data_IF_836619883438
#
_entry.id   IF_836619883438
#
_cell.length_a   1.000
_cell.length_b   1.000
_cell.length_c   1.000
_cell.angle_alpha   90.00
_cell.angle_beta   90.00
_cell.angle_gamma   90.00
#
_symmetry.space_group_name_H-M   'P 1'
#
loop_
_entity.id
_entity.type
_entity.pdbx_description
1 polymer ?
#
# COMPACT_ATOMS: atom_id res chain seq x y z
N UNK A 1 10.99 -13.03 -42.23
CA UNK A 1 11.75 -11.74 -42.65
C UNK A 1 13.11 -12.05 -43.15
N UNK A 2 13.61 -11.23 -44.22
CA UNK A 2 15.01 -11.42 -44.89
C UNK A 2 16.02 -10.99 -43.87
N UNK A 3 17.24 -10.98 -43.72
CA UNK A 3 18.71 -11.09 -43.05
C UNK A 3 18.67 -9.19 -43.54
N UNK A 4 18.02 -8.39 -44.73
CA UNK A 4 18.40 -7.49 -45.01
C UNK A 4 17.51 -6.95 -44.46
N UNK A 5 16.16 -6.92 -44.66
CA UNK A 5 14.58 -6.67 -43.96
C UNK A 5 15.23 -5.73 -42.14
N UNK A 6 15.66 -6.94 -41.58
CA UNK A 6 16.30 -7.28 -40.46
C UNK A 6 17.18 -6.31 -39.99
N UNK A 7 17.96 -5.85 -41.18
CA UNK A 7 18.93 -4.52 -40.94
C UNK A 7 18.97 -3.37 -41.37
N UNK A 8 17.73 -3.29 -42.34
CA UNK A 8 17.03 -1.74 -42.25
C UNK A 8 16.06 -1.60 -41.00
N UNK A 9 15.29 -2.56 -40.52
CA UNK A 9 14.55 -1.96 -39.23
C UNK A 9 15.35 -1.89 -37.98
N UNK A 10 16.74 -2.48 -37.91
CA UNK A 10 17.64 -2.05 -37.06
C UNK A 10 18.42 -0.71 -37.19
N UNK A 11 18.82 -0.37 -38.51
CA UNK A 11 19.11 0.98 -38.82
C UNK A 11 18.28 2.28 -38.41
N UNK A 12 17.20 2.10 -38.83
CA UNK A 12 15.92 2.67 -38.45
C UNK A 12 15.43 3.12 -37.06
N UNK A 13 15.68 1.74 -36.41
CA UNK A 13 15.54 2.07 -34.64
C UNK A 13 16.48 2.65 -34.46
N UNK A 14 17.65 2.16 -34.82
CA UNK A 14 19.13 3.53 -34.23
C UNK A 14 19.09 4.87 -34.93
N UNK A 15 18.85 4.97 -35.63
CA UNK A 15 18.59 6.49 -35.91
C UNK A 15 17.52 7.15 -35.40
N UNK A 16 15.93 6.83 -35.20
CA UNK A 16 15.11 7.24 -34.76
C UNK A 16 15.15 7.45 -33.17
N UNK A 17 14.97 6.23 -32.56
CA UNK A 17 15.60 6.26 -31.60
C UNK A 17 16.62 6.71 -30.70
N UNK A 18 17.37 6.56 -31.05
CA UNK A 18 19.26 6.55 -30.46
C UNK A 18 19.74 7.99 -31.04
N UNK A 19 18.82 8.56 -31.69
CA UNK A 19 19.44 9.57 -32.56
C UNK A 19 21.15 9.58 -33.18
N UNK A 20 21.18 8.24 -33.79
CA UNK A 20 22.73 7.71 -34.06
C UNK A 20 22.89 8.24 -35.72
N UNK A 21 23.96 8.61 -35.91
CA UNK A 21 24.07 9.24 -37.21
C UNK A 21 24.76 7.61 -38.16
N UNK A 22 25.61 7.89 -39.62
CA UNK A 22 25.37 7.05 -40.33
C UNK A 22 26.69 6.41 -40.24
N UNK A 23 27.84 7.13 -39.29
CA UNK A 23 28.94 6.63 -39.17
C UNK A 23 28.76 5.58 -38.12
N UNK A 24 27.95 5.92 -37.30
CA UNK A 24 27.42 5.11 -35.77
C UNK A 24 27.01 4.50 -36.00
N UNK A 25 25.79 4.12 -36.84
CA UNK A 25 25.04 2.73 -37.27
C UNK A 25 25.95 2.06 -37.91
N UNK A 26 27.10 2.42 -38.83
CA UNK A 26 28.04 1.41 -39.26
C UNK A 26 29.13 0.70 -37.94
N UNK A 27 29.25 1.65 -37.65
CA UNK A 27 30.05 1.02 -36.46
C UNK A 27 29.89 0.42 -35.55
N UNK A 28 28.25 0.11 -35.34
CA UNK A 28 27.34 -0.63 -34.83
C UNK A 28 27.17 -1.95 -34.86
N UNK A 29 26.86 -1.57 -36.54
CA UNK A 29 26.58 -3.31 -36.68
C UNK A 29 27.97 -4.29 -37.28
N UNK A 30 29.15 -3.65 -36.85
CA UNK A 30 30.00 -4.14 -36.69
C UNK A 30 30.73 -4.70 -35.32
N UNK A 31 30.29 -3.66 -34.35
CA UNK A 31 30.46 -3.97 -33.01
C UNK A 31 29.54 -5.09 -32.75
N UNK A 32 28.57 -5.41 -33.75
CA UNK A 32 27.41 -6.28 -32.93
C UNK A 32 27.46 -7.62 -33.82
N UNK A 33 28.68 -7.78 -34.79
CA UNK A 33 29.00 -8.91 -36.01
C UNK A 33 28.09 -9.27 -36.69
N UNK A 34 26.90 -8.01 -37.04
CA UNK A 34 26.38 -8.36 -38.27
C UNK A 34 26.62 -7.58 -39.45
N UNK A 35 28.58 -7.44 -39.97
CA UNK A 35 29.05 -6.78 -40.87
C UNK A 35 29.61 -5.54 -40.86
N UNK A 36 30.50 -5.76 -41.84
CA UNK A 36 31.13 -4.16 -42.20
C UNK A 36 30.61 -3.71 -43.54
N UNK A 37 30.00 -3.00 -43.23
CA UNK A 37 29.08 -2.34 -44.22
C UNK A 37 29.57 -0.52 -44.98
N UNK A 38 29.57 -0.34 -46.20
CA UNK A 38 29.46 1.11 -46.76
C UNK A 38 28.57 1.95 -46.09
N UNK A 39 29.11 3.46 -45.83
CA UNK A 39 27.81 3.96 -45.34
C UNK A 39 26.83 4.63 -46.41
N UNK A 40 27.13 3.94 -48.02
CA UNK A 40 25.94 4.20 -48.90
C UNK A 40 24.98 3.74 -48.64
N UNK A 41 25.17 2.11 -48.32
CA UNK A 41 24.28 1.11 -47.96
C UNK A 41 23.42 1.00 -46.65
N UNK A 42 24.29 2.10 -45.66
CA UNK A 42 23.66 2.34 -44.37
C UNK A 42 22.70 3.51 -44.85
N UNK A 43 22.94 4.48 -45.57
CA UNK A 43 21.83 5.68 -46.11
C UNK A 43 20.64 4.67 -46.94
N UNK A 44 21.28 4.07 -47.65
CA UNK A 44 20.07 3.02 -49.06
C UNK A 44 18.87 2.75 -47.80
N UNK A 45 19.55 2.11 -46.09
CA UNK A 45 18.49 1.33 -45.73
C UNK A 45 18.09 2.03 -44.78
N UNK A 46 18.98 3.86 -44.71
CA UNK A 46 17.37 4.43 -43.96
C UNK A 46 16.37 5.06 -44.88
N UNK A 47 16.72 5.30 -46.01
CA UNK A 47 15.91 5.70 -47.05
C UNK A 47 14.75 4.63 -48.04
N UNK A 48 14.86 3.38 -47.31
CA UNK A 48 14.55 2.50 -47.98
C UNK A 48 12.58 2.67 -48.04
N UNK A 49 11.94 2.21 -48.92
CA UNK A 49 10.16 2.03 -48.10
C UNK A 49 9.60 0.71 -48.33
N UNK A 50 9.25 0.60 -47.02
CA UNK A 50 7.98 1.36 -46.11
C UNK A 50 8.89 2.28 -45.08
N UNK A 51 9.56 3.04 -44.94
CA UNK A 51 10.34 3.74 -43.79
C UNK A 51 9.25 4.52 -42.69
N UNK A 52 8.49 4.67 -43.47
CA UNK A 52 7.40 5.53 -42.31
C UNK A 52 6.66 4.37 -41.38
N UNK A 53 6.13 3.68 -42.38
CA UNK A 53 5.13 2.35 -41.68
C UNK A 53 6.17 1.56 -40.83
N UNK A 54 7.45 1.74 -41.33
CA UNK A 54 8.35 1.09 -40.11
C UNK A 54 8.99 1.65 -39.12
N UNK A 55 8.71 2.86 -38.79
CA UNK A 55 9.24 3.95 -38.01
C UNK A 55 7.90 3.54 -36.88
N UNK A 56 6.57 3.70 -37.31
CA UNK A 56 5.37 4.13 -36.79
C UNK A 56 5.31 2.39 -35.85
N UNK A 57 5.41 1.84 -36.65
CA UNK A 57 5.34 0.01 -35.71
C UNK A 57 6.68 -0.17 -34.87
N UNK A 58 7.65 0.64 -35.01
CA UNK A 58 8.80 0.52 -34.09
C UNK A 58 8.09 1.38 -32.63
N UNK A 59 7.62 2.69 -33.28
CA UNK A 59 7.36 3.39 -32.09
C UNK A 59 5.61 3.13 -31.44
N UNK A 60 5.02 2.16 -32.01
CA UNK A 60 3.68 1.89 -31.14
C UNK A 60 4.51 0.42 -30.19
N UNK A 61 5.26 -0.37 -30.78
CA UNK A 61 5.93 -1.43 -30.23
C UNK A 61 7.01 -1.06 -28.83
N UNK A 62 7.20 0.18 -29.16
CA UNK A 62 8.18 0.67 -27.64
C UNK A 62 6.93 1.07 -26.77
N UNK A 63 5.84 1.99 -26.89
CA UNK A 63 4.59 2.79 -26.28
C UNK A 63 4.29 1.16 -25.68
N UNK A 64 4.06 -0.09 -26.23
CA UNK A 64 3.48 -1.37 -26.13
C UNK A 64 4.31 -1.79 -24.68
N UNK A 65 5.45 -2.11 -25.06
CA UNK A 65 6.59 -2.64 -24.20
C UNK A 65 6.89 -1.20 -22.69
N UNK A 66 6.70 0.11 -23.33
CA UNK A 66 6.08 0.52 -21.68
C UNK A 66 5.27 0.89 -21.27
N UNK A 67 4.02 1.15 -21.98
CA UNK A 67 2.73 0.10 -20.91
C UNK A 67 3.24 -1.23 -20.45
N UNK A 68 3.61 -2.11 -20.66
CA UNK A 68 3.36 -3.70 -20.01
C UNK A 68 4.70 -3.50 -18.83
N UNK A 69 5.55 -2.52 -19.04
CA UNK A 69 6.44 -2.63 -17.58
C UNK A 69 5.60 -1.54 -16.55
N UNK A 70 4.85 -0.44 -17.23
CA UNK A 70 4.33 0.67 -16.09
C UNK A 70 3.12 -0.21 -15.22
N UNK A 71 2.28 -1.28 -16.39
CA UNK A 71 0.95 -2.09 -15.77
C UNK A 71 2.08 -2.81 -14.88
N UNK A 72 2.99 -3.73 -15.27
CA UNK A 72 3.42 -4.69 -13.91
C UNK A 72 4.12 -3.85 -12.80
N UNK A 73 4.82 -2.83 -12.83
CA UNK A 73 5.42 -1.66 -11.94
C UNK A 73 3.84 -1.38 -10.83
N UNK A 74 2.43 -1.07 -11.51
CA UNK A 74 1.50 -0.87 -10.89
C UNK A 74 1.30 -1.71 -10.05
N UNK A 75 0.95 -3.17 -10.24
CA UNK A 75 0.56 -4.60 -9.79
C UNK A 75 1.61 -4.31 -8.81
N UNK A 76 2.99 -4.43 -8.47
CA UNK A 76 3.79 -4.51 -7.70
C UNK A 76 3.53 -3.24 -6.54
N UNK A 77 3.35 -2.26 -7.10
CA UNK A 77 2.90 -1.08 -6.02
C UNK A 77 1.58 -1.20 -5.32
N UNK A 78 0.28 -2.16 -5.85
CA UNK A 78 -0.89 -2.41 -5.24
C UNK A 78 -0.83 -3.55 -4.52
N UNK A 79 0.33 -4.31 -4.83
CA UNK A 79 0.77 -5.16 -4.13
C UNK A 79 1.20 -5.25 -2.71
N UNK A 80 2.22 -4.49 -2.56
CA UNK A 80 3.03 -3.59 -1.66
C UNK A 80 1.97 -2.77 -0.81
N UNK A 81 1.11 -2.05 -1.13
CA UNK A 81 -0.01 -1.30 -0.65
C UNK A 81 -0.73 -1.90 0.27
N UNK A 82 -1.34 -3.24 -0.09
CA UNK A 82 -1.81 -4.15 0.42
C UNK A 82 -1.36 -4.92 1.44
N UNK A 83 -0.02 -5.03 1.22
CA UNK A 83 1.21 -5.95 2.28
C UNK A 83 0.80 -4.88 3.32
N UNK A 84 1.14 -3.46 3.02
CA UNK A 84 1.01 -2.53 4.65
C UNK A 84 -0.09 -2.41 4.88
N UNK A 85 -1.26 -2.25 4.30
CA UNK A 85 -2.35 -2.23 4.87
C UNK A 85 -3.20 -3.72 5.77
N UNK A 86 -2.43 -4.56 5.24
CA UNK A 86 -3.03 -6.37 6.11
C UNK A 86 -1.62 -5.96 7.25
N UNK A 87 -0.95 -6.09 7.60
CA UNK A 87 0.37 -5.63 8.39
C UNK A 87 -0.33 -4.63 9.52
N UNK A 88 -1.22 -4.01 9.25
CA UNK A 88 -1.80 -3.10 10.10
C UNK A 88 -3.04 -2.80 10.46
N UNK A 89 -3.58 -4.32 11.35
CA UNK A 89 -4.80 -5.14 11.54
C UNK A 89 -4.89 -4.43 13.02
N UNK A 90 -5.91 -3.55 13.59
CA UNK A 90 -6.26 -3.32 14.52
C UNK A 90 -7.16 -4.91 15.41
N UNK A 91 -6.30 -5.24 16.31
CA UNK A 91 -6.89 -6.11 17.25
C UNK A 91 -7.51 -5.84 18.35
N UNK A 92 -8.63 -6.04 18.60
CA UNK A 92 -9.92 -5.62 20.01
C UNK A 92 -9.65 -6.10 20.86
N UNK A 93 -9.01 -5.39 21.79
CA UNK A 93 -8.84 -5.22 23.16
C UNK A 93 -10.00 -5.54 23.59
N UNK A 94 -10.33 -6.91 24.21
CA UNK A 94 -11.43 -7.33 25.03
C UNK A 94 -11.04 -7.67 25.99
N UNK A 95 -11.31 -6.43 27.47
CA UNK A 95 -11.76 -6.83 29.00
C UNK A 95 -12.92 -7.81 29.12
N UNK A 96 -12.13 -8.05 30.56
CA UNK A 96 -13.48 -9.28 31.14
C UNK A 96 -13.76 -8.01 32.55
N UNK A 97 -15.49 -8.02 32.35
CA UNK A 97 -15.87 -6.84 33.82
C UNK A 97 -17.04 -7.81 34.36
N UNK A 98 -17.54 -7.83 35.84
CA UNK A 98 -18.44 -8.30 36.14
C UNK A 98 -19.58 -7.47 35.78
N UNK A 99 -20.10 -8.87 34.75
CA UNK A 99 -21.31 -8.57 35.04
C UNK A 99 -22.74 -7.90 36.11
N UNK A 100 -23.18 -6.42 36.16
CA UNK A 100 -23.98 -5.58 36.59
C UNK A 100 -25.50 -6.21 36.17
N UNK A 101 -26.34 -5.64 37.11
CA UNK A 101 -27.97 -5.61 37.58
C UNK A 101 -27.84 -4.45 38.23
N UNK A 102 -28.81 -3.67 37.98
CA UNK A 102 -29.68 -2.19 38.75
C UNK A 102 -30.91 -2.56 39.66
N UNK A 103 -30.71 -1.87 40.76
CA UNK A 103 -31.83 -2.17 41.61
C UNK A 103 -32.76 -1.10 41.10
N UNK A 104 -33.88 -1.71 41.08
CA UNK A 104 -35.14 -0.77 40.61
C UNK A 104 -35.34 0.64 41.25
N UNK A 105 -35.35 1.87 40.93
CA UNK A 105 -35.42 3.02 41.55
C UNK A 105 -36.26 2.97 42.42
N UNK A 106 -37.81 2.64 41.68
CA UNK A 106 -38.58 2.07 42.55
C UNK A 106 -39.07 2.00 43.96
N UNK A 107 -37.65 1.29 43.98
CA UNK A 107 -37.70 0.54 45.46
C UNK A 107 -37.67 1.58 46.73
N UNK A 108 -38.44 1.12 48.20
CA UNK A 108 -38.58 2.29 48.92
C UNK A 108 -37.18 1.82 49.78
N UNK A 109 -36.85 0.50 49.78
CA UNK A 109 -35.54 0.25 50.91
C UNK A 109 -34.56 0.04 50.26
N UNK A 110 -33.04 -0.46 50.69
CA UNK A 110 -31.90 -0.64 50.47
C UNK A 110 -32.11 -2.08 50.09
N UNK A 111 -31.89 -2.77 48.70
CA UNK A 111 -31.74 -3.71 48.54
C UNK A 111 -30.20 -4.86 49.63
N UNK A 112 -30.69 -5.77 49.78
CA UNK A 112 -29.47 -6.30 51.07
C UNK A 112 -28.93 -7.19 49.82
N UNK A 113 -27.43 -6.82 49.41
CA UNK A 113 -26.85 -7.98 48.69
C UNK A 113 -25.51 -8.47 49.47
N UNK A 114 -24.87 -9.95 49.04
CA UNK A 114 -23.07 -9.64 49.31
C UNK A 114 -22.41 -8.83 48.96
N UNK A 115 -21.78 -8.21 50.15
CA UNK A 115 -20.23 -7.36 49.97
C UNK A 115 -19.79 -8.04 48.77
N UNK A 116 -18.89 -7.23 48.03
CA UNK A 116 -17.73 -7.14 46.88
C UNK A 116 -16.84 -6.64 46.81
N UNK A 117 -15.33 -7.21 46.76
CA UNK A 117 -14.38 -5.90 46.37
C UNK A 117 -13.42 -6.28 45.39
N UNK A 118 -12.89 -4.99 44.68
CA UNK A 118 -11.93 -5.85 43.60
C UNK A 118 -10.44 -6.28 43.87
N UNK A 119 -10.50 -7.01 43.26
CA UNK A 119 -8.39 -7.88 43.09
C UNK A 119 -8.33 -7.20 42.25
N UNK A 120 -7.08 -6.51 42.82
CA UNK A 120 -5.70 -6.42 42.61
C UNK A 120 -5.24 -6.94 41.77
N UNK A 121 -4.44 -7.02 40.80
CA UNK A 121 -3.18 -7.52 40.14
C UNK A 121 -2.41 -7.89 40.95
N UNK A 122 -2.12 -9.33 41.42
CA UNK A 122 -1.19 -9.87 42.41
C UNK A 122 -1.99 -10.41 43.83
N UNK A 123 -2.69 -10.16 44.01
CA UNK A 123 -3.75 -10.63 45.73
C UNK A 123 -3.46 -11.90 45.04
N UNK A 124 -3.20 -13.41 45.95
CA UNK A 124 -3.72 -14.82 45.75
C UNK A 124 -4.66 -15.03 44.96
N UNK A 125 -6.24 -14.21 45.45
CA UNK A 125 -7.42 -14.74 44.60
C UNK A 125 -7.03 -14.34 42.97
N UNK A 126 -6.49 -13.65 42.88
CA UNK A 126 -6.18 -12.99 41.58
C UNK A 126 -5.92 -14.06 40.39
N UNK A 127 -6.98 -14.41 39.26
CA UNK A 127 -6.87 -15.54 38.37
C UNK A 127 -5.56 -15.55 37.62
N UNK A 128 -4.83 -16.57 37.07
CA UNK A 128 -3.60 -16.81 36.14
C UNK A 128 -4.42 -15.81 35.02
N UNK A 129 -5.46 -16.38 34.26
CA UNK A 129 -5.87 -16.10 32.81
C UNK A 129 -6.19 -14.26 33.06
N UNK A 130 -6.67 -13.67 34.17
CA UNK A 130 -7.39 -12.25 33.80
C UNK A 130 -5.56 -11.46 33.64
N UNK A 131 -6.03 -10.71 32.83
CA UNK A 131 -4.96 -9.03 32.38
C UNK A 131 -4.95 -8.22 33.24
N UNK A 132 -4.15 -7.09 33.52
CA UNK A 132 -4.22 -5.84 33.76
C UNK A 132 -5.61 -4.81 33.56
N UNK A 133 -6.43 -5.17 32.32
CA UNK A 133 -7.04 -4.48 32.18
C UNK A 133 -8.56 -5.12 32.37
N UNK A 134 -8.52 -6.12 32.98
CA UNK A 134 -9.51 -7.08 33.48
C UNK A 134 -10.13 -6.75 35.08
N UNK A 135 -11.33 -6.56 35.01
CA UNK A 135 -12.01 -5.64 36.20
C UNK A 135 -12.33 -7.33 37.04
N UNK A 136 -11.55 -7.34 38.40
CA UNK A 136 -11.53 -8.84 39.03
C UNK A 136 -12.40 -8.99 40.41
N UNK A 137 -13.47 -9.17 40.66
CA UNK A 137 -13.88 -8.99 41.90
C UNK A 137 -14.26 -10.58 42.59
N UNK A 138 -14.06 -10.24 44.02
CA UNK A 138 -14.79 -11.28 44.89
C UNK A 138 -15.77 -10.70 45.79
N UNK A 139 -16.36 -11.74 46.38
CA UNK A 139 -17.52 -12.10 47.36
C UNK A 139 -16.82 -12.29 48.43
N UNK A 140 -17.03 -10.96 49.86
CA UNK A 140 -16.45 -11.29 51.09
C UNK A 140 -16.84 -11.91 52.09
N UNK A 141 -18.40 -12.31 51.89
CA UNK A 141 -18.62 -13.36 52.16
C UNK A 141 -20.08 -12.42 53.58
N UNK A 142 -20.15 -10.90 54.09
CA UNK A 142 -20.38 -10.03 54.11
C UNK A 142 -21.72 -9.90 53.74
N UNK A 143 -22.49 -8.66 54.12
CA UNK A 143 -23.56 -8.21 53.48
C UNK A 143 -23.49 -6.64 53.49
N UNK A 144 -23.93 -5.86 52.20
CA UNK A 144 -23.51 -4.60 52.03
C UNK A 144 -25.34 -4.13 51.71
N UNK A 145 -25.57 -3.05 51.59
CA UNK A 145 -26.81 -2.41 51.32
C UNK A 145 -26.94 -1.63 50.13
N UNK A 146 -27.44 -2.04 48.77
CA UNK A 146 -27.18 -1.85 47.57
C UNK A 146 -28.39 -0.71 47.39
N UNK A 147 -28.49 0.83 47.19
CA UNK A 147 -29.57 1.79 47.20
C UNK A 147 -30.33 1.28 45.70
N UNK A 148 -31.65 1.86 45.86
CA UNK A 148 -32.82 2.06 44.60
C UNK A 148 -31.66 3.07 43.87
N UNK A 149 -31.52 2.55 42.10
CA UNK A 149 -30.73 2.93 41.12
C UNK A 149 -29.34 2.61 41.03
N UNK A 150 -28.66 1.60 41.92
CA UNK A 150 -27.08 1.62 41.94
C UNK A 150 -26.86 0.33 41.74
N UNK A 151 -26.11 -0.20 40.81
CA UNK A 151 -25.46 -1.14 40.66
C UNK A 151 -24.69 -2.57 41.05
N UNK A 152 -24.99 -3.27 41.21
CA UNK A 152 -24.24 -4.91 41.70
C UNK A 152 -23.98 -6.09 40.64
N UNK A 153 -22.80 -6.31 41.14
CA UNK A 153 -22.68 -7.94 40.49
C UNK A 153 -23.75 -8.95 40.44
N UNK A 154 -23.40 -9.62 39.89
CA UNK A 154 -24.26 -11.09 39.68
C UNK A 154 -23.11 -12.47 40.19
N UNK A 155 -24.30 -13.05 40.72
CA UNK A 155 -23.56 -14.39 41.07
C UNK A 155 -23.81 -15.36 40.53
N UNK A 156 -23.17 -16.06 40.01
CA UNK A 156 -23.50 -17.55 39.03
C UNK A 156 -24.02 -18.36 40.50
N UNK A 157 -24.54 -19.57 39.99
CA UNK A 157 -24.83 -20.74 40.49
C UNK A 157 -24.52 -20.90 42.05
N UNK A 158 -22.90 -21.48 41.89
CA UNK A 158 -21.50 -21.49 42.46
C UNK A 158 -21.34 -20.45 43.89
N UNK A 159 -21.82 -19.50 43.78
CA UNK A 159 -21.69 -17.99 44.10
C UNK A 159 -20.99 -17.17 43.81
N UNK A 160 -19.74 -17.71 42.96
CA UNK A 160 -19.13 -16.72 42.13
C UNK A 160 -19.22 -15.56 41.22
N UNK A 161 -18.43 -14.72 41.49
CA UNK A 161 -18.74 -13.57 40.50
C UNK A 161 -19.43 -13.88 38.69
N UNK A 162 -20.25 -13.42 38.26
CA UNK A 162 -20.07 -13.56 36.71
C UNK A 162 -19.68 -12.22 36.17
N UNK A 163 -19.23 -13.02 34.96
CA UNK A 163 -18.40 -11.95 33.95
C UNK A 163 -19.06 -12.03 32.44
N UNK A 164 -18.64 -10.48 31.90
CA UNK A 164 -19.16 -10.49 30.45
C UNK A 164 -17.85 -9.72 29.91
N UNK A 165 -17.88 -10.34 28.46
CA UNK A 165 -16.59 -9.30 27.68
C UNK A 165 -16.84 -8.00 27.50
N UNK A 166 -16.69 -7.02 27.44
CA UNK A 166 -16.78 -5.68 26.92
C UNK A 166 -15.64 -5.56 26.07
N UNK A 167 -15.63 -4.74 24.66
CA UNK A 167 -15.01 -4.11 24.07
C UNK A 167 -14.50 -2.92 24.80
N UNK A 168 -13.19 -3.02 25.00
CA UNK A 168 -12.10 -1.59 25.78
C UNK A 168 -11.39 -0.98 24.65
N UNK A 169 -11.06 -1.13 23.69
CA UNK A 169 -10.56 -0.21 22.57
C UNK A 169 -10.29 -1.32 21.62
N UNK A 170 -9.51 -0.32 20.76
CA UNK A 170 -8.61 -1.28 19.36
C UNK A 170 -6.77 -0.82 19.93
N UNK A 171 -6.45 -2.44 19.89
CA UNK A 171 -4.86 -2.16 19.94
C UNK A 171 -4.84 -1.91 18.69
N UNK A 172 -3.41 -1.41 18.19
CA UNK A 172 -3.21 -0.93 16.70
C UNK A 172 -1.66 -1.98 17.51
N UNK A 173 -1.51 -2.89 16.68
CA UNK A 173 -0.22 -3.47 16.41
C UNK A 173 0.64 -2.50 16.16
N UNK A 174 1.73 -2.24 17.01
CA UNK A 174 2.42 -1.11 16.33
C UNK A 174 3.63 -2.28 15.82
N UNK A 175 3.32 -2.91 15.19
CA UNK A 175 4.46 -4.07 14.55
C UNK A 175 5.00 -3.64 13.35
N UNK A 176 6.15 -3.09 13.46
CA UNK A 176 7.16 -2.92 12.28
C UNK A 176 7.25 -1.51 11.84
N UNK A 177 7.58 -0.69 12.67
CA UNK A 177 7.81 0.87 11.75
C UNK A 177 8.98 0.99 10.66
N UNK A 178 10.11 0.03 11.03
CA UNK A 178 11.09 0.32 10.02
C UNK A 178 10.37 -0.51 8.49
N UNK A 179 9.55 -2.11 8.85
CA UNK A 179 8.95 -2.16 7.98
C UNK A 179 7.82 -1.55 7.17
N UNK A 180 6.89 -0.56 7.37
CA UNK A 180 6.25 -0.10 7.16
C UNK A 180 7.14 1.39 6.07
N UNK A 181 8.76 1.68 6.75
CA UNK A 181 9.50 3.00 6.19
C UNK A 181 9.94 2.20 4.50
N UNK A 182 10.02 0.93 5.02
CA UNK A 182 10.38 0.08 3.95
C UNK A 182 9.67 -0.23 2.13
N UNK A 183 8.27 -0.69 3.50
CA UNK A 183 7.52 -0.61 2.73
C UNK A 183 6.78 0.67 1.57
N UNK A 184 7.01 1.58 2.02
CA UNK A 184 6.77 3.05 1.63
C UNK A 184 8.21 3.17 0.14
N UNK A 185 8.95 2.75 0.88
CA UNK A 185 10.45 2.85 0.01
C UNK A 185 10.80 2.32 -1.33
N UNK A 186 9.68 0.69 -1.01
CA UNK A 186 9.51 -0.13 -2.22
C UNK A 186 8.57 0.65 -2.73
N UNK A 187 7.04 0.88 -2.85
CA UNK A 187 6.37 1.62 -3.21
C UNK A 187 6.46 3.12 -3.83
N UNK A 188 7.53 3.62 -3.37
CA UNK A 188 7.95 4.76 -4.02
C UNK A 188 9.13 4.50 -5.51
N UNK A 189 9.86 3.13 -5.12
CA UNK A 189 10.69 2.68 -6.28
C UNK A 189 10.01 1.92 -7.64
N UNK A 190 8.77 1.71 -6.81
CA UNK A 190 8.05 0.93 -8.37
C UNK A 190 7.23 2.04 -8.86
N UNK A 191 7.11 3.69 -8.31
CA UNK A 191 6.22 4.75 -8.94
C UNK A 191 7.39 5.44 -9.48
N UNK A 192 8.65 4.99 -9.15
CA UNK A 192 9.71 6.01 -10.14
C UNK A 192 9.85 4.83 -11.59
N UNK A 193 9.88 3.79 -11.09
CA UNK A 193 10.49 3.00 -12.32
C UNK A 193 9.37 2.76 -13.27
N UNK A 194 7.64 3.11 -12.65
CA UNK A 194 7.20 3.27 -13.65
C UNK A 194 6.72 4.79 -14.21
N UNK A 195 7.15 5.71 -13.99
CA UNK A 195 7.39 7.00 -14.28
C UNK A 195 8.75 6.89 -15.53
N UNK A 196 9.83 5.95 -14.98
CA UNK A 196 10.67 6.30 -16.24
C UNK A 196 10.11 5.50 -16.82
N UNK A 197 9.79 4.32 -17.22
CA UNK A 197 9.10 3.74 -18.20
C UNK A 197 7.83 4.59 -18.72
N UNK A 198 6.98 5.26 -18.43
CA UNK A 198 6.08 5.95 -19.40
C UNK A 198 7.08 7.52 -19.82
N UNK A 199 8.42 7.48 -19.58
CA UNK A 199 9.25 8.68 -19.97
C UNK A 199 8.35 10.11 -18.78
N UNK A 200 8.01 9.94 -18.13
CA UNK A 200 7.44 11.37 -17.23
C UNK A 200 8.57 11.94 -16.64
N UNK A 201 10.26 11.05 -16.21
CA UNK A 201 11.43 11.91 -16.21
C UNK A 201 12.28 12.29 -17.39
N UNK A 202 12.49 11.92 -18.54
CA UNK A 202 13.28 12.03 -19.43
C UNK A 202 12.79 13.20 -19.45
N UNK A 203 14.02 13.81 -19.55
CA UNK A 203 14.64 15.23 -18.99
C UNK A 203 14.51 15.41 -21.35
N UNK A 204 14.60 14.38 -22.17
CA UNK A 204 14.90 14.33 -23.33
C UNK A 204 13.81 14.28 -24.09
N UNK A 205 12.23 15.00 -23.90
CA UNK A 205 11.36 14.50 -24.39
C UNK A 205 12.05 15.56 -25.75
N UNK A 206 12.18 14.93 -26.86
CA UNK A 206 12.12 15.88 -28.28
C UNK A 206 10.62 15.98 -28.89
N UNK A 207 9.74 16.87 -28.14
CA UNK A 207 8.57 16.64 -28.49
C UNK A 207 8.56 17.46 -29.95
N UNK A 208 8.88 17.35 -31.26
CA UNK A 208 8.29 17.01 -32.48
C UNK A 208 7.54 16.18 -32.50
N UNK A 209 6.23 16.18 -32.37
CA UNK A 209 5.17 15.81 -32.60
C UNK A 209 3.83 16.72 -32.30
N UNK A 210 3.60 17.13 -34.04
CA UNK A 210 2.90 18.13 -34.48
C UNK A 210 1.39 17.43 -34.57
N UNK A 211 0.93 16.95 -33.03
CA UNK A 211 0.03 16.48 -33.16
C UNK A 211 -1.14 16.41 -31.36
N UNK A 212 -2.22 17.55 -31.62
CA UNK A 212 -2.86 17.92 -30.44
C UNK A 212 -3.31 17.02 -29.74
N UNK A 213 -2.13 16.54 -28.52
CA UNK A 213 -2.41 15.72 -27.40
C UNK A 213 -3.52 16.38 -26.19
N UNK A 214 -4.71 15.88 -26.74
CA UNK A 214 -5.69 16.46 -25.52
C UNK A 214 -5.49 15.61 -24.45
N UNK A 215 -4.58 16.63 -23.27
CA UNK A 215 -4.03 15.86 -21.94
C UNK A 215 -5.19 15.97 -21.55
N UNK A 216 -6.74 15.74 -21.16
CA UNK A 216 -7.33 15.25 -20.06
C UNK A 216 -7.13 14.17 -18.90
N UNK A 217 -6.25 14.16 -18.33
CA UNK A 217 -5.88 13.34 -17.52
C UNK A 217 -6.61 13.70 -16.14
N UNK A 218 -7.88 13.19 -15.79
CA UNK A 218 -8.45 13.82 -14.90
C UNK A 218 -7.91 12.96 -13.77
N UNK A 219 -6.85 13.68 -12.45
CA UNK A 219 -6.13 13.32 -11.84
C UNK A 219 -7.24 12.92 -10.49
N UNK A 220 -7.59 11.91 -9.84
CA UNK A 220 -8.35 11.76 -8.76
C UNK A 220 -7.62 12.49 -7.98
N UNK A 221 -8.74 13.03 -7.33
CA UNK A 221 -8.16 14.62 -6.50
C UNK A 221 -7.51 14.23 -5.11
N UNK A 222 -7.25 13.28 -4.73
CA UNK A 222 -6.71 12.53 -3.47
C UNK A 222 -5.42 12.47 -3.74
N UNK A 223 -4.94 12.20 -5.37
CA UNK A 223 -3.61 12.16 -5.59
C UNK A 223 -3.36 13.62 -6.14
N UNK A 224 -3.85 14.38 -6.34
CA UNK A 224 -3.70 15.84 -6.70
C UNK A 224 -3.21 16.77 -5.15
N UNK A 225 -4.21 16.16 -4.02
CA UNK A 225 -3.95 17.01 -2.71
C UNK A 225 -2.83 16.53 -2.91
N UNK A 226 -2.33 15.09 -2.29
CA UNK A 226 -1.19 14.35 -1.71
C UNK A 226 0.54 15.19 -2.47
N UNK A 227 0.37 15.23 -3.85
CA UNK A 227 1.22 15.84 -4.42
C UNK A 227 1.79 17.53 -4.57
N UNK A 228 0.64 18.16 -3.71
CA UNK A 228 0.54 19.42 -3.30
C UNK A 228 0.99 19.71 -2.04
N UNK A 229 0.55 18.70 -1.08
CA UNK A 229 1.45 18.77 0.38
C UNK A 229 2.68 18.44 0.02
N UNK A 230 3.09 17.35 -0.71
CA UNK A 230 4.85 17.60 -0.48
C UNK A 230 5.32 18.44 -1.02
N UNK A 231 4.81 18.99 -1.76
CA UNK A 231 5.56 20.63 -2.87
C UNK A 231 5.45 21.45 -1.35
N UNK A 232 4.68 21.59 -0.47
CA UNK A 232 4.59 22.38 0.37
C UNK A 232 5.87 22.70 1.50
N UNK A 233 6.22 21.69 1.58
CA UNK A 233 7.02 21.46 3.04
C UNK A 233 9.00 21.32 2.40
N UNK A 234 8.87 21.64 1.21
CA UNK A 234 10.32 22.19 1.04
C UNK A 234 10.48 23.95 0.47
N UNK A 235 9.74 24.45 1.48
CA UNK A 235 9.53 25.83 1.29
C UNK A 235 10.59 26.65 2.85
#
# INVERSE_FOLDING_TARGET
MSTRDRRVQLALKWHHLDNLDVEEIRDRFEAEGMGSYARSTVRDYLNEKPKEEVIEAIEQRHADVRLQIAEREEQLYQRARQAEADAVKDEPIIRVVPKTDRVDDDRETPMQWPEWEIVEPGDEDYPEWATERDIIIRFTGRTTSVRPGEEYPLRAVDGSPRYTKEFDGLQRDQDDLKGQAMARNEQSAHLEAKGEALGVYSTDINMNVDGELSTSIELPEDTAAAIREATLDDE
#
